data_IF_121929864331
#
_entry.id   IF_121929864331
#
_cell.length_a   1.000
_cell.length_b   1.000
_cell.length_c   1.000
_cell.angle_alpha   90.00
_cell.angle_beta   90.00
_cell.angle_gamma   90.00
#
_symmetry.space_group_name_H-M   'P 1'
#
loop_
_entity.id
_entity.type
_entity.pdbx_description
1 polymer ?
#
# COMPACT_ATOMS: atom_id res chain seq x y z
N UNK A 1 -27.76 78.35 14.55
CA UNK A 1 -29.00 77.32 14.66
C UNK A 1 -27.86 76.01 13.56
N UNK A 2 -26.88 75.49 14.31
CA UNK A 2 -26.88 74.15 14.48
C UNK A 2 -26.67 73.36 12.61
N UNK A 3 -25.59 72.75 12.72
CA UNK A 3 -25.05 71.62 13.50
C UNK A 3 -25.20 70.29 12.65
N UNK A 4 -23.83 69.67 12.45
CA UNK A 4 -23.80 68.04 12.71
C UNK A 4 -23.86 67.43 11.19
N UNK A 5 -23.45 66.92 10.39
CA UNK A 5 -23.34 65.85 9.34
C UNK A 5 -21.95 65.92 8.72
N UNK A 6 -21.05 65.72 9.29
CA UNK A 6 -19.46 65.39 8.39
C UNK A 6 -19.08 64.31 9.58
N UNK A 7 -19.63 62.69 9.71
CA UNK A 7 -18.76 62.06 10.41
C UNK A 7 -19.31 60.34 9.50
N UNK A 8 -19.51 59.56 8.14
CA UNK A 8 -19.26 58.49 7.90
C UNK A 8 -19.18 58.59 6.49
N UNK A 9 -17.96 58.54 6.36
CA UNK A 9 -17.31 57.73 5.05
C UNK A 9 -15.89 57.93 5.36
N UNK A 10 -15.18 56.68 6.23
CA UNK A 10 -13.87 56.50 6.40
C UNK A 10 -13.77 55.15 7.11
N UNK A 11 -15.10 54.36 6.81
CA UNK A 11 -14.92 52.86 7.63
C UNK A 11 -14.86 51.32 6.06
N UNK A 12 -15.10 51.98 5.01
CA UNK A 12 -14.78 50.93 4.05
C UNK A 12 -13.72 50.36 3.10
N UNK A 13 -12.59 50.52 3.79
CA UNK A 13 -11.02 50.25 2.70
C UNK A 13 -9.79 49.37 3.65
N UNK A 14 -10.85 48.68 4.11
CA UNK A 14 -9.91 47.59 4.92
C UNK A 14 -9.90 46.22 4.93
N UNK A 15 -10.91 45.55 4.35
CA UNK A 15 -11.03 44.34 3.55
C UNK A 15 -10.62 43.82 2.71
N UNK A 16 -9.29 43.35 2.10
CA UNK A 16 -8.59 43.21 0.90
C UNK A 16 -7.51 42.78 1.36
N UNK A 17 -6.74 41.83 1.81
CA UNK A 17 -5.87 41.08 1.70
C UNK A 17 -5.52 40.04 3.20
N UNK A 18 -6.41 39.14 3.31
CA UNK A 18 -6.38 38.19 3.94
C UNK A 18 -5.83 36.76 2.77
N UNK A 19 -4.81 37.11 2.35
CA UNK A 19 -4.86 35.96 1.34
C UNK A 19 -4.79 34.98 2.57
N UNK A 20 -5.10 33.72 2.41
CA UNK A 20 -4.93 32.34 3.37
C UNK A 20 -3.75 31.92 2.76
N UNK A 21 -2.79 31.78 3.19
CA UNK A 21 -1.53 30.57 2.80
C UNK A 21 -2.25 29.61 3.03
N UNK A 22 -3.00 28.52 2.28
CA UNK A 22 -2.76 27.10 2.65
C UNK A 22 -1.74 26.40 2.91
N UNK A 23 -1.44 26.73 4.10
CA UNK A 23 -0.91 25.46 4.76
C UNK A 23 -0.88 24.12 4.49
N UNK A 24 0.26 23.77 3.12
CA UNK A 24 -0.10 22.21 2.80
C UNK A 24 0.12 21.65 3.87
N UNK A 25 -0.58 20.70 4.20
CA UNK A 25 -1.33 19.86 4.98
C UNK A 25 -0.05 18.92 4.88
N UNK A 26 1.17 18.33 6.33
CA UNK A 26 1.89 17.72 5.15
C UNK A 26 1.55 16.59 5.53
N UNK A 27 1.63 15.47 4.54
CA UNK A 27 1.46 14.05 4.28
C UNK A 27 2.42 13.74 5.47
N UNK A 28 1.71 12.33 6.09
CA UNK A 28 1.75 11.67 7.64
C UNK A 28 3.01 11.29 6.89
N UNK A 29 4.72 11.44 7.92
CA UNK A 29 5.61 11.17 7.69
C UNK A 29 5.52 9.74 8.52
N UNK A 30 5.45 8.90 7.89
CA UNK A 30 5.73 7.32 8.44
C UNK A 30 7.19 7.54 8.85
N UNK A 31 7.22 7.50 10.19
CA UNK A 31 8.61 7.35 10.81
C UNK A 31 8.38 5.97 11.96
N UNK A 32 9.05 5.21 11.30
CA UNK A 32 9.05 4.05 12.46
C UNK A 32 10.34 4.83 13.24
N UNK A 33 9.69 5.20 14.27
CA UNK A 33 10.58 5.72 15.56
C UNK A 33 11.16 4.10 16.13
N UNK A 34 12.28 3.79 16.22
CA UNK A 34 13.17 3.09 17.75
C UNK A 34 14.48 3.56 16.76
N UNK A 35 15.44 4.19 17.55
CA UNK A 35 16.74 4.47 17.98
C UNK A 35 17.69 3.51 16.99
N UNK A 36 17.54 2.78 15.96
CA UNK A 36 18.32 2.28 15.08
C UNK A 36 17.87 2.18 13.95
N UNK A 37 17.69 2.67 12.57
CA UNK A 37 17.37 2.39 11.70
C UNK A 37 17.54 1.41 10.60
N UNK A 38 16.17 0.13 11.09
CA UNK A 38 16.59 -1.17 10.18
C UNK A 38 15.66 -1.13 9.23
N UNK A 39 16.33 -1.63 8.09
CA UNK A 39 15.42 -1.76 6.97
C UNK A 39 14.84 -3.59 6.99
N UNK A 40 13.98 -3.88 6.95
CA UNK A 40 13.05 -5.08 6.29
C UNK A 40 12.89 -5.38 4.95
N UNK A 41 13.06 -5.77 4.28
CA UNK A 41 12.93 -6.30 2.59
C UNK A 41 12.12 -7.66 2.70
N UNK A 42 10.57 -7.71 2.50
CA UNK A 42 10.21 -8.64 2.05
C UNK A 42 10.37 -9.19 0.96
N UNK A 43 10.99 -10.69 0.63
CA UNK A 43 11.63 -10.96 -1.07
C UNK A 43 10.97 -12.14 -1.53
N UNK A 44 9.98 -12.35 -2.23
CA UNK A 44 9.55 -13.34 -3.35
C UNK A 44 10.73 -13.38 -4.49
N UNK A 45 11.24 -15.41 -4.22
CA UNK A 45 11.68 -15.54 -5.42
C UNK A 45 11.02 -16.66 -6.24
N UNK A 46 10.95 -16.75 -7.50
CA UNK A 46 10.15 -17.80 -8.51
C UNK A 46 10.94 -17.96 -9.16
N UNK A 47 11.03 -19.39 -9.79
CA UNK A 47 11.37 -20.16 -10.88
C UNK A 47 10.37 -19.68 -12.05
N UNK A 48 11.66 -19.92 -13.28
CA UNK A 48 10.62 -19.55 -14.92
C UNK A 48 9.47 -20.17 -14.78
N UNK A 49 8.91 -20.95 -13.96
CA UNK A 49 7.37 -21.23 -14.25
C UNK A 49 6.38 -20.94 -13.55
N UNK A 50 7.12 -19.72 -12.06
CA UNK A 50 6.33 -18.21 -11.76
C UNK A 50 6.25 -19.50 -10.58
N UNK A 51 6.74 -20.54 -10.19
CA UNK A 51 6.40 -21.46 -8.74
C UNK A 51 7.64 -20.51 -7.57
N UNK A 52 6.80 -20.93 -6.28
CA UNK A 52 7.54 -20.09 -5.42
C UNK A 52 9.28 -20.89 -5.17
N UNK A 53 10.25 -20.65 -5.00
CA UNK A 53 11.38 -21.59 -4.89
C UNK A 53 11.90 -21.45 -3.14
N UNK A 54 11.85 -22.60 -2.67
CA UNK A 54 12.07 -23.08 -1.51
C UNK A 54 13.35 -22.88 -0.80
N UNK A 55 13.64 -23.10 0.65
CA UNK A 55 14.86 -23.97 0.57
C UNK A 55 16.26 -22.60 0.72
N UNK A 56 16.06 -21.50 0.07
CA UNK A 56 16.83 -20.73 -0.35
C UNK A 56 17.50 -20.22 1.37
N UNK A 57 18.79 -20.39 1.87
CA UNK A 57 19.07 -19.82 3.02
C UNK A 57 20.17 -18.12 3.02
N UNK A 58 20.14 -17.59 3.95
CA UNK A 58 21.23 -16.42 4.15
C UNK A 58 22.39 -16.12 3.34
N UNK A 59 22.86 -17.42 3.07
CA UNK A 59 24.33 -17.23 2.15
C UNK A 59 24.19 -17.40 0.47
N UNK A 60 22.50 -17.30 0.24
CA UNK A 60 21.98 -17.22 -1.37
C UNK A 60 21.81 -16.12 -1.57
N UNK A 61 21.37 -14.90 -0.61
CA UNK A 61 20.82 -13.91 -1.13
C UNK A 61 22.19 -12.79 -1.21
N UNK A 62 22.23 -11.60 -2.17
CA UNK A 62 22.98 -10.22 -1.69
C UNK A 62 22.26 -9.23 -1.91
N UNK A 63 22.11 -8.17 -1.42
CA UNK A 63 21.40 -7.03 -1.03
C UNK A 63 22.90 -5.74 -1.01
N UNK A 64 22.39 -5.03 -2.24
CA UNK A 64 23.31 -3.85 -2.80
C UNK A 64 22.32 -3.08 -2.10
N UNK A 65 22.65 -1.64 -1.69
CA UNK A 65 21.99 0.09 -1.35
C UNK A 65 23.22 0.69 -2.20
N UNK A 66 23.07 0.82 -3.49
CA UNK A 66 23.34 1.80 -4.21
C UNK A 66 24.54 1.37 -4.68
N UNK A 67 24.38 0.02 -4.91
CA UNK A 67 25.21 -0.84 -5.75
C UNK A 67 26.23 -1.26 -4.87
N UNK A 68 26.37 -1.04 -3.41
CA UNK A 68 27.55 -1.23 -2.45
C UNK A 68 26.71 -2.50 -1.88
N UNK A 69 27.24 -3.95 -1.73
CA UNK A 69 27.24 -4.63 -0.99
C UNK A 69 26.91 -4.29 0.80
N UNK A 70 25.55 -4.87 1.28
CA UNK A 70 25.51 -4.87 2.47
C UNK A 70 25.22 -6.23 3.71
N UNK A 71 25.91 -5.92 4.51
CA UNK A 71 25.58 -7.84 5.11
C UNK A 71 24.03 -7.62 5.82
N UNK A 72 23.13 -8.63 5.81
CA UNK A 72 22.27 -9.05 6.34
C UNK A 72 22.20 -9.70 7.73
N UNK A 73 21.91 -8.45 8.66
CA UNK A 73 21.62 -9.13 10.09
C UNK A 73 20.58 -9.78 10.39
N UNK A 74 19.30 -10.10 9.71
CA UNK A 74 18.19 -10.36 9.86
C UNK A 74 17.93 -11.41 8.39
N UNK A 75 17.55 -13.02 8.62
CA UNK A 75 16.88 -13.17 7.55
C UNK A 75 15.88 -14.70 7.82
N UNK A 76 15.01 -14.79 7.38
CA UNK A 76 13.57 -15.23 7.80
C UNK A 76 13.31 -16.45 6.77
N UNK A 77 12.35 -17.38 6.68
CA UNK A 77 12.05 -18.28 5.96
C UNK A 77 11.01 -19.40 6.72
N UNK A 78 10.42 -18.78 7.64
CA UNK A 78 9.23 -19.16 7.76
C UNK A 78 8.24 -19.72 7.20
N UNK A 79 7.80 -20.85 6.54
CA UNK A 79 6.84 -20.55 5.69
C UNK A 79 5.48 -20.94 6.07
N UNK A 80 5.02 -21.23 7.28
CA UNK A 80 4.04 -21.42 8.46
C UNK A 80 3.86 -19.97 9.22
N UNK A 81 5.29 -19.10 9.34
CA UNK A 81 4.40 -17.89 10.07
C UNK A 81 3.24 -17.27 9.75
N UNK A 82 2.54 -16.72 10.89
CA UNK A 82 1.62 -16.50 10.27
C UNK A 82 1.17 -14.79 9.92
N UNK A 83 0.21 -13.87 9.47
CA UNK A 83 0.17 -12.80 8.33
C UNK A 83 -0.65 -12.46 8.75
N UNK A 84 -0.58 -10.83 8.94
CA UNK A 84 -1.33 -9.89 9.51
C UNK A 84 -1.96 -9.33 7.83
N UNK A 85 -2.60 -9.63 7.42
CA UNK A 85 -3.55 -9.09 6.16
C UNK A 85 -4.49 -7.94 6.89
N UNK A 86 -4.25 -6.88 5.39
CA UNK A 86 -5.61 -5.24 5.40
C UNK A 86 -6.02 -5.36 4.27
N UNK A 87 -6.94 -5.57 4.29
CA UNK A 87 -7.85 -5.66 3.06
C UNK A 87 -8.25 -4.00 2.63
N UNK A 88 -7.82 -3.52 1.86
CA UNK A 88 -8.32 -2.37 1.27
C UNK A 88 -9.31 -2.02 -0.05
N UNK A 89 -10.54 -1.44 0.41
CA UNK A 89 -11.63 -1.98 -0.54
C UNK A 89 -11.51 -0.79 -1.09
N UNK A 90 -11.88 -0.50 -2.84
CA UNK A 90 -12.64 1.15 -3.19
C UNK A 90 -14.47 0.82 -2.99
N UNK A 91 -14.64 1.66 -2.59
CA UNK A 91 -15.88 1.60 -2.56
C UNK A 91 -16.31 3.26 -3.66
N UNK A 92 -15.87 3.54 -4.51
CA UNK A 92 -16.07 4.62 -5.12
C UNK A 92 -17.27 4.07 -6.24
N UNK A 93 -17.64 5.08 -7.19
CA UNK A 93 -18.94 4.77 -7.94
C UNK A 93 -19.15 3.71 -8.98
N UNK A 94 -17.53 4.15 -9.24
CA UNK A 94 -16.90 3.00 -10.21
C UNK A 94 -17.51 1.75 -9.80
N UNK A 95 -17.19 1.18 -8.68
CA UNK A 95 -17.47 -0.34 -8.02
C UNK A 95 -18.80 -0.96 -8.38
N UNK A 96 -20.06 0.30 -8.44
CA UNK A 96 -21.71 -0.17 -8.75
C UNK A 96 -21.13 -0.84 -10.07
N UNK A 97 -20.72 -0.81 -10.92
CA UNK A 97 -20.47 -0.97 -12.38
C UNK A 97 -20.19 -2.86 -12.45
N UNK A 98 -20.84 -3.55 -13.20
CA UNK A 98 -20.56 -4.65 -13.39
C UNK A 98 -20.40 -5.75 -12.00
N UNK A 99 -20.76 -5.54 -10.89
CA UNK A 99 -20.90 -6.50 -9.91
C UNK A 99 -19.58 -6.20 -9.69
N UNK A 100 -18.50 -5.12 -9.72
CA UNK A 100 -16.93 -4.86 -9.03
C UNK A 100 -17.19 -4.84 -7.47
N UNK A 101 -17.75 -4.62 -6.91
CA UNK A 101 -18.09 -4.38 -5.46
C UNK A 101 -18.24 -5.75 -4.47
N UNK A 102 -18.97 -6.30 -5.47
CA UNK A 102 -19.66 -7.51 -4.88
C UNK A 102 -18.44 -9.23 -5.67
N UNK A 103 -17.21 -8.62 -6.59
CA UNK A 103 -16.08 -9.42 -6.80
C UNK A 103 -15.16 -8.82 -5.64
N UNK A 104 -15.08 -7.79 -5.26
CA UNK A 104 -14.28 -7.68 -4.27
C UNK A 104 -14.22 -8.19 -3.24
N UNK A 105 -15.79 -8.37 -2.63
CA UNK A 105 -16.50 -9.06 -1.18
C UNK A 105 -15.78 -10.52 -1.47
N UNK A 106 -16.10 -10.86 -2.81
CA UNK A 106 -15.84 -12.28 -2.90
C UNK A 106 -14.50 -13.03 -2.90
N UNK A 107 -13.49 -12.16 -3.52
CA UNK A 107 -12.41 -12.15 -3.17
C UNK A 107 -11.50 -12.33 -1.98
N UNK A 108 -12.24 -10.97 -0.97
CA UNK A 108 -11.91 -11.00 0.12
C UNK A 108 -12.35 -12.23 1.33
N UNK A 109 -13.55 -12.77 1.18
CA UNK A 109 -14.02 -14.16 1.60
C UNK A 109 -13.32 -14.97 1.13
N UNK A 110 -12.89 -15.15 -0.06
CA UNK A 110 -11.87 -16.40 -0.52
C UNK A 110 -10.50 -16.43 0.73
N UNK A 111 -9.87 -15.08 0.51
CA UNK A 111 -8.52 -15.10 1.06
C UNK A 111 -9.63 -15.52 2.93
N UNK A 112 -9.87 -15.28 3.39
CA UNK A 112 -10.31 -14.86 4.58
C UNK A 112 -10.54 -16.98 5.08
N UNK A 113 -11.33 -17.38 3.80
CA UNK A 113 -11.68 -18.73 3.98
C UNK A 113 -9.92 -19.68 4.10
N UNK A 114 -8.78 -19.17 3.65
CA UNK A 114 -7.91 -19.85 3.76
C UNK A 114 -7.12 -19.66 4.46
N UNK A 115 -7.11 -18.68 5.82
CA UNK A 115 -6.81 -18.23 7.17
C UNK A 115 -6.40 -19.61 7.62
N UNK A 116 -4.90 -19.27 8.17
CA UNK A 116 -4.14 -20.38 9.13
C UNK A 116 -4.19 -19.64 10.77
N UNK A 117 -4.17 -20.67 11.54
CA UNK A 117 -3.84 -20.15 13.11
C UNK A 117 -2.94 -19.08 13.10
N UNK A 118 -3.08 -17.76 13.81
CA UNK A 118 -2.38 -16.39 14.21
C UNK A 118 -2.81 -15.69 13.23
N UNK A 119 -3.26 -16.13 12.02
CA UNK A 119 -3.50 -14.59 11.10
C UNK A 119 -4.59 -14.13 11.57
N UNK A 120 -3.85 -12.35 11.02
CA UNK A 120 -5.30 -11.73 11.22
C UNK A 120 -5.55 -10.68 10.65
N UNK A 121 -6.88 -10.25 10.46
CA UNK A 121 -7.41 -9.26 8.89
C UNK A 121 -7.74 -8.20 9.55
N UNK A 122 -7.89 -6.89 8.90
CA UNK A 122 -8.26 -6.04 9.06
C UNK A 122 -9.40 -5.42 7.70
N UNK A 123 -10.26 -4.71 7.54
CA UNK A 123 -10.73 -4.01 6.81
C UNK A 123 -10.99 -2.81 6.77
N UNK A 124 -10.32 -2.26 5.32
CA UNK A 124 -10.34 -0.70 4.94
C UNK A 124 -11.17 -0.54 4.06
N UNK A 125 -11.70 0.77 4.05
CA UNK A 125 -12.73 0.94 2.61
C UNK A 125 -11.89 2.24 2.36
N UNK A 126 -12.49 3.08 1.10
CA UNK A 126 -12.04 4.24 0.82
C UNK A 126 -12.72 4.96 -0.21
N UNK A 127 -13.34 6.40 0.04
CA UNK A 127 -13.75 6.71 -0.87
C UNK A 127 -13.65 8.16 -1.01
N UNK A 128 -13.73 8.87 -2.06
CA UNK A 128 -13.49 10.37 -1.93
C UNK A 128 -11.93 10.60 -1.28
N UNK A 129 -11.49 11.43 -0.51
CA UNK A 129 -10.36 11.45 0.27
C UNK A 129 -10.13 11.02 1.59
N UNK A 130 -11.05 10.16 2.04
CA UNK A 130 -11.18 9.44 3.54
C UNK A 130 -11.24 7.82 3.34
N UNK A 131 -10.01 7.17 4.18
CA UNK A 131 -9.71 5.92 4.37
C UNK A 131 -10.54 5.07 5.78
N UNK A 132 -11.57 4.77 5.60
CA UNK A 132 -12.15 4.40 6.90
C UNK A 132 -11.65 2.84 7.56
N UNK A 133 -11.32 3.06 8.52
CA UNK A 133 -11.53 1.72 9.73
C UNK A 133 -12.70 1.06 9.57
N UNK A 134 -12.88 -0.07 9.18
CA UNK A 134 -14.67 -0.90 9.08
C UNK A 134 -14.38 -1.70 10.40
N UNK A 135 -12.75 -2.42 9.92
CA UNK A 135 -13.06 -3.48 11.17
C UNK A 135 -11.67 -3.92 11.88
N UNK A 136 -11.06 -3.48 12.76
CA UNK A 136 -9.58 -3.57 13.47
C UNK A 136 -8.91 -4.94 12.98
N UNK A 137 -7.48 -5.13 13.26
CA UNK A 137 -6.79 -6.26 13.34
C UNK A 137 -7.36 -7.03 13.76
N UNK A 138 -8.29 -8.70 13.75
CA UNK A 138 -8.66 -9.38 14.37
C UNK A 138 -8.61 -10.43 13.89
N UNK A 139 -7.85 -11.81 14.42
CA UNK A 139 -8.49 -13.31 14.68
C UNK A 139 -10.02 -14.10 14.44
N UNK A 140 -10.90 -13.22 14.95
CA UNK A 140 -11.97 -13.37 14.70
C UNK A 140 -12.37 -11.94 13.51
N UNK A 141 -13.15 -13.14 12.57
CA UNK A 141 -13.72 -12.44 11.04
C UNK A 141 -14.94 -12.14 11.17
N UNK A 142 -15.52 -12.49 12.10
CA UNK A 142 -17.05 -12.26 12.14
C UNK A 142 -17.41 -10.75 11.90
N UNK A 143 -16.66 -9.99 12.97
CA UNK A 143 -16.94 -8.30 12.56
C UNK A 143 -16.56 -7.42 11.07
N UNK A 144 -15.36 -8.14 10.67
CA UNK A 144 -14.71 -7.76 9.32
C UNK A 144 -16.02 -8.41 8.34
N UNK A 145 -16.48 -9.61 8.53
CA UNK A 145 -17.39 -9.92 7.17
C UNK A 145 -18.98 -9.47 7.59
N UNK A 146 -19.26 -9.19 8.24
CA UNK A 146 -20.03 -8.14 8.53
C UNK A 146 -20.01 -6.40 8.14
N UNK A 147 -18.94 -6.37 8.74
CA UNK A 147 -18.66 -4.53 7.69
C UNK A 147 -19.03 -4.65 6.56
N UNK A 148 -17.87 -6.11 5.87
CA UNK A 148 -17.86 -6.73 4.29
C UNK A 148 -19.29 -6.39 3.75
N UNK A 149 -19.94 -6.88 4.50
CA UNK A 149 -21.40 -6.93 3.68
C UNK A 149 -22.43 -5.90 3.75
N UNK A 150 -21.86 -5.00 4.62
CA UNK A 150 -22.68 -3.62 4.14
C UNK A 150 -21.89 -2.54 3.49
N UNK A 151 -20.53 -2.92 2.92
CA UNK A 151 -20.06 -1.53 2.16
C UNK A 151 -20.80 -2.04 0.90
N UNK A 152 -21.53 -0.12 0.16
CA UNK A 152 -22.19 0.39 -0.27
C UNK A 152 -21.04 1.73 -1.38
N UNK A 153 -21.00 0.99 -2.80
CA UNK A 153 -20.36 2.08 -3.34
C UNK A 153 -20.92 3.26 -4.06
N UNK A 154 -20.26 4.29 -3.94
CA UNK A 154 -20.63 5.53 -4.56
C UNK A 154 -19.22 6.38 -4.07
N UNK A 155 -19.54 7.94 -4.22
CA UNK A 155 -18.53 8.92 -4.46
C UNK A 155 -17.54 9.05 -5.49
N UNK A 156 -16.38 9.63 -5.44
CA UNK A 156 -15.06 9.86 -6.01
C UNK A 156 -14.02 8.82 -5.72
N UNK A 157 -13.09 8.75 -6.34
CA UNK A 157 -12.06 7.37 -5.72
C UNK A 157 -10.58 8.38 -5.74
N UNK A 158 -10.01 8.56 -4.39
CA UNK A 158 -8.93 8.81 -3.72
C UNK A 158 -7.56 7.60 -3.90
N UNK A 159 -7.86 6.87 -5.25
CA UNK A 159 -6.69 5.98 -4.73
C UNK A 159 -5.73 5.92 -4.75
N UNK A 160 -5.03 6.98 -5.03
CA UNK A 160 -3.37 7.01 -4.26
C UNK A 160 -3.20 7.73 -2.94
N UNK A 161 -4.31 8.44 -2.53
CA UNK A 161 -4.29 8.97 -1.06
C UNK A 161 -4.37 7.81 -0.05
N UNK A 162 -5.35 6.86 -0.33
CA UNK A 162 -5.47 5.86 0.03
C UNK A 162 -4.48 4.78 0.51
N UNK A 163 -3.87 4.41 -0.85
CA UNK A 163 -2.90 3.67 -0.69
C UNK A 163 -1.74 4.20 0.20
N UNK A 164 -1.38 5.40 0.40
CA UNK A 164 -0.40 5.81 1.06
C UNK A 164 -0.84 6.34 2.39
N UNK A 165 -1.78 5.94 3.03
CA UNK A 165 -2.03 6.32 4.34
C UNK A 165 -2.42 5.28 4.84
N UNK A 166 -2.63 3.54 3.79
CA UNK A 166 -2.56 2.27 4.57
C UNK A 166 -1.37 2.09 5.59
N UNK A 167 -0.37 1.93 4.87
CA UNK A 167 1.01 1.43 5.74
C UNK A 167 0.98 1.82 6.88
N UNK A 168 0.51 3.18 7.54
CA UNK A 168 0.78 3.64 8.94
C UNK A 168 0.10 2.82 9.68
N UNK A 169 -1.66 2.39 9.12
CA UNK A 169 -2.53 1.47 9.72
C UNK A 169 -1.88 0.20 10.09
N UNK A 170 -1.43 -0.48 9.25
CA UNK A 170 -0.24 -1.63 9.32
C UNK A 170 0.24 -2.33 10.26
N UNK A 171 0.78 -1.33 11.48
CA UNK A 171 1.67 -1.63 12.45
C UNK A 171 0.09 -1.99 13.87
N UNK A 172 -0.98 -1.85 13.91
CA UNK A 172 -2.05 -2.71 14.57
C UNK A 172 -1.77 -4.05 14.20
N UNK A 173 -1.20 -4.73 13.25
CA UNK A 173 -1.09 -5.98 12.68
C UNK A 173 -0.14 -6.72 13.73
N UNK A 174 -0.61 -8.10 14.03
CA UNK A 174 0.26 -8.71 15.42
C UNK A 174 1.72 -9.27 14.53
N UNK A 175 1.52 -9.61 13.68
CA UNK A 175 2.49 -10.81 12.80
C UNK A 175 3.49 -9.65 12.03
N UNK A 176 5.00 -10.39 11.82
CA UNK A 176 6.02 -9.54 11.38
C UNK A 176 5.28 -9.60 9.65
N UNK A 177 5.13 -10.98 9.07
CA UNK A 177 4.87 -10.72 7.64
C UNK A 177 3.32 -10.36 7.83
N UNK A 178 3.64 -9.29 6.99
CA UNK A 178 2.38 -8.54 6.44
C UNK A 178 1.88 -8.02 4.95
N UNK A 179 0.60 -7.81 4.48
CA UNK A 179 0.28 -7.77 3.24
C UNK A 179 -0.84 -6.36 3.04
N UNK A 180 -0.66 -5.75 2.22
CA UNK A 180 -2.11 -4.83 2.04
C UNK A 180 -2.51 -5.76 0.41
N UNK A 181 -3.80 -5.86 0.51
CA UNK A 181 -5.02 -6.55 -0.92
C UNK A 181 -5.53 -5.20 -0.81
N UNK A 182 -5.09 -4.40 -2.26
CA UNK A 182 -5.88 -3.64 -2.78
C UNK A 182 -7.30 -4.13 -3.62
N UNK A 183 -8.20 -3.71 -3.53
CA UNK A 183 -9.35 -4.08 -4.72
C UNK A 183 -9.96 -2.58 -4.97
N UNK A 184 -10.02 -2.22 -6.37
CA UNK A 184 -10.04 -1.29 -7.03
C UNK A 184 -9.98 -1.82 -8.69
N UNK A 185 -10.83 -0.77 -9.37
CA UNK A 185 -10.76 -0.75 -10.33
C UNK A 185 -9.35 -0.16 -11.01
N UNK A 186 -8.53 1.10 -10.15
CA UNK A 186 -7.08 1.74 -10.90
C UNK A 186 -7.58 2.93 -11.08
N UNK A 187 -9.03 3.04 -11.27
CA UNK A 187 -9.11 4.68 -11.73
C UNK A 187 -8.94 5.76 -10.29
N UNK A 188 -8.17 6.78 -11.06
CA UNK A 188 -7.93 8.06 -10.10
C UNK A 188 -8.89 8.94 -10.25
N UNK A 189 -9.05 10.39 -9.41
CA UNK A 189 -10.26 11.10 -9.63
C UNK A 189 -9.89 12.30 -9.02
N UNK A 190 -9.65 11.80 -7.53
CA UNK A 190 -9.92 12.75 -6.00
C UNK A 190 -8.43 12.96 -5.66
N UNK A 191 -7.39 11.90 -5.67
CA UNK A 191 -6.13 12.37 -5.13
C UNK A 191 -5.63 13.50 -4.87
N UNK A 192 -4.95 13.76 -3.91
CA UNK A 192 -4.18 15.22 -3.76
C UNK A 192 -3.05 15.07 -3.69
N UNK A 193 -2.43 13.73 -4.01
CA UNK A 193 -0.76 13.60 -3.92
C UNK A 193 -1.06 12.84 -5.98
N UNK A 194 0.40 13.08 -6.39
CA UNK A 194 0.71 12.37 -7.36
C UNK A 194 0.83 10.82 -7.67
N UNK A 195 0.94 9.99 -8.54
CA UNK A 195 1.07 8.98 -8.88
C UNK A 195 2.88 8.85 -8.07
N UNK A 196 3.67 9.98 -8.46
CA UNK A 196 5.06 9.89 -8.26
C UNK A 196 4.97 9.69 -6.71
N UNK A 197 4.46 11.16 -6.16
CA UNK A 197 4.58 10.85 -4.33
C UNK A 197 3.70 9.52 -3.73
N UNK A 198 3.19 9.25 -4.47
CA UNK A 198 2.53 7.87 -3.38
C UNK A 198 3.27 6.71 -3.95
N UNK A 199 4.12 6.67 -4.74
CA UNK A 199 5.67 6.09 -5.41
C UNK A 199 6.33 5.36 -4.17
N UNK A 200 6.93 6.60 -4.14
CA UNK A 200 7.82 7.31 -2.62
C UNK A 200 7.68 6.69 -1.52
N UNK A 201 5.98 6.92 -1.50
CA UNK A 201 5.60 6.59 0.01
C UNK A 201 5.71 5.10 0.45
N UNK A 202 5.30 4.28 -0.93
CA UNK A 202 5.37 3.27 -0.76
C UNK A 202 6.60 2.07 -0.74
N UNK A 203 7.59 3.02 -1.11
CA UNK A 203 9.20 2.31 -1.25
C UNK A 203 9.75 2.76 0.29
N UNK A 204 9.50 3.51 1.47
CA UNK A 204 8.87 3.71 2.24
C UNK A 204 9.11 2.35 3.36
N UNK A 205 8.17 2.03 2.91
CA UNK A 205 7.32 0.99 3.67
C UNK A 205 7.67 -0.44 3.31
N UNK A 206 7.86 -1.15 4.43
CA UNK A 206 8.18 -2.95 4.03
C UNK A 206 7.01 -4.02 3.98
N UNK A 207 6.19 -3.06 3.36
CA UNK A 207 4.77 -4.16 3.34
C UNK A 207 4.41 -4.12 1.88
N UNK A 208 4.00 -5.03 1.60
CA UNK A 208 3.73 -5.15 0.07
C UNK A 208 2.69 -4.64 -0.33
N UNK A 209 1.79 -4.48 -1.23
CA UNK A 209 0.69 -4.07 -1.75
C UNK A 209 -0.05 -5.04 -3.17
N UNK A 210 -0.73 -6.01 -2.66
CA UNK A 210 -1.17 -6.61 -3.45
C UNK A 210 -2.53 -6.22 -4.49
N UNK A 211 -2.30 -5.56 -5.63
CA UNK A 211 -3.28 -4.99 -6.20
C UNK A 211 -4.40 -5.99 -7.06
N UNK A 212 -5.62 -6.13 -6.70
CA UNK A 212 -6.67 -6.78 -7.32
C UNK A 212 -7.92 -6.01 -7.91
N UNK A 213 -7.01 -6.13 -9.59
CA UNK A 213 -8.39 -5.06 -10.79
C UNK A 213 -9.61 -5.78 -10.75
N UNK A 214 -10.76 -4.95 -10.75
CA UNK A 214 -11.58 -5.11 -10.23
C UNK A 214 -12.13 -4.54 -11.91
N UNK A 215 -11.38 -5.15 -12.85
CA UNK A 215 -11.97 -5.44 -14.35
C UNK A 215 -12.20 -6.43 -14.79
N UNK A 216 -13.12 -6.16 -15.91
CA UNK A 216 -14.01 -8.03 -16.13
C UNK A 216 -13.88 -7.55 -18.02
N UNK A 217 -13.29 -7.91 -18.84
CA UNK A 217 -13.24 -7.82 -20.22
C UNK A 217 -14.46 -7.76 -21.22
N UNK A 218 -15.54 -8.01 -20.27
CA UNK A 218 -17.14 -8.36 -20.98
C UNK A 218 -17.34 -6.73 -20.18
N UNK A 219 -17.15 -5.93 -19.71
CA UNK A 219 -17.93 -5.06 -19.63
C UNK A 219 -16.87 -3.94 -19.79
N UNK A 220 -15.66 -3.72 -20.10
CA UNK A 220 -14.73 -2.54 -20.15
C UNK A 220 -15.23 -2.03 -22.07
N UNK A 221 -15.60 -2.59 -22.60
CA UNK A 221 -16.46 -2.99 -23.99
C UNK A 221 -17.05 -1.01 -24.12
N UNK A 222 -17.29 -0.37 -22.87
CA UNK A 222 -17.95 0.91 -22.95
C UNK A 222 -17.05 1.75 -22.29
N UNK A 223 -15.49 1.32 -21.74
CA UNK A 223 -14.73 2.54 -21.61
C UNK A 223 -13.80 2.87 -22.47
N UNK A 224 -13.31 4.04 -22.52
CA UNK A 224 -12.66 4.51 -23.64
C UNK A 224 -11.00 3.76 -23.27
N UNK A 225 -10.42 3.61 -24.22
CA UNK A 225 -9.50 2.63 -24.20
C UNK A 225 -8.20 2.87 -23.33
N UNK A 226 -7.90 3.88 -23.68
CA UNK A 226 -6.59 4.98 -22.71
C UNK A 226 -7.09 4.89 -21.40
N UNK A 227 -8.41 4.89 -20.85
CA UNK A 227 -8.64 4.77 -19.30
C UNK A 227 -8.42 3.36 -19.09
N UNK A 228 -8.69 2.82 -19.49
CA UNK A 228 -8.37 1.09 -19.57
C UNK A 228 -7.19 0.95 -18.80
N UNK A 229 -6.23 1.42 -19.86
CA UNK A 229 -4.61 1.08 -19.88
C UNK A 229 -4.35 2.12 -18.73
N UNK A 230 -4.75 3.23 -18.51
CA UNK A 230 -4.27 3.89 -17.67
C UNK A 230 -4.30 3.79 -15.99
N UNK A 231 -5.71 2.97 -16.10
CA UNK A 231 -5.89 2.03 -14.61
C UNK A 231 -5.00 0.81 -14.63
N UNK A 232 -4.73 0.17 -15.24
CA UNK A 232 -4.03 -1.13 -15.69
C UNK A 232 -2.38 -0.93 -14.87
N UNK A 233 -2.05 0.79 -15.49
CA UNK A 233 -0.84 0.90 -15.27
C UNK A 233 -0.43 1.66 -13.58
N UNK A 234 -1.76 2.08 -13.18
CA UNK A 234 -1.78 2.34 -12.14
C UNK A 234 -1.61 1.40 -11.10
N UNK A 235 -2.19 0.14 -11.67
CA UNK A 235 -2.09 -0.58 -10.34
C UNK A 235 -0.71 -1.61 -10.24
N UNK A 236 -0.17 -1.79 -11.53
CA UNK A 236 1.33 -2.20 -11.71
C UNK A 236 1.92 -1.36 -10.97
N UNK A 237 1.91 -0.37 -11.25
CA UNK A 237 2.79 1.00 -10.37
C UNK A 237 3.40 0.34 -9.08
N UNK A 238 1.71 0.67 -8.80
CA UNK A 238 0.91 0.42 -7.11
C UNK A 238 2.29 -0.69 -6.84
N UNK A 239 1.64 -1.84 -6.71
CA UNK A 239 2.23 -2.91 -6.96
C UNK A 239 3.80 -3.20 -7.11
N UNK A 240 4.64 -2.68 -8.02
CA UNK A 240 5.53 -2.53 -8.17
C UNK A 240 6.82 -1.87 -7.08
N UNK A 241 6.08 -0.93 -6.39
CA UNK A 241 6.60 0.19 -5.91
C UNK A 241 6.49 -0.70 -4.46
N UNK A 242 5.97 -1.51 -3.68
CA UNK A 242 6.01 -1.99 -2.49
C UNK A 242 6.48 -3.29 -2.99
N UNK A 243 6.92 -3.70 -3.61
CA UNK A 243 7.23 -5.20 -3.88
C UNK A 243 6.35 -6.17 -3.72
N UNK A 244 4.85 -5.77 -4.09
CA UNK A 244 3.99 -6.46 -4.19
C UNK A 244 4.14 -6.88 -5.71
N UNK A 245 2.03 -7.68 -6.30
CA UNK A 245 2.16 -7.71 -7.49
C UNK A 245 0.48 -7.37 -7.85
N UNK A 246 0.22 -7.37 -9.06
CA UNK A 246 -1.07 -6.60 -9.61
C UNK A 246 -1.76 -8.18 -10.11
N UNK A 247 -2.92 -8.08 -10.08
CA UNK A 247 -4.02 -9.51 -10.60
C UNK A 247 -5.16 -8.68 -11.03
N UNK A 248 -5.19 -9.36 -12.82
CA UNK A 248 -5.94 -9.19 -13.20
C UNK A 248 -7.34 -10.28 -13.25
N UNK A 249 -8.34 -10.47 -12.35
CA UNK A 249 -9.07 -11.19 -12.62
C UNK A 249 -9.53 -11.04 -14.15
N UNK A 250 -10.58 -12.27 -15.31
CA UNK A 250 -11.08 -12.47 -16.61
C UNK A 250 -12.58 -12.80 -16.10
N UNK A 251 -12.87 -12.87 -14.84
CA UNK A 251 -14.33 -13.05 -14.06
C UNK A 251 -14.45 -13.95 -12.88
N UNK A 252 -15.24 -14.30 -12.10
CA UNK A 252 -15.24 -14.74 -10.88
C UNK A 252 -14.83 -15.88 -10.54
N UNK A 253 -14.33 -16.97 -11.17
CA UNK A 253 -13.52 -18.25 -11.57
C UNK A 253 -12.47 -18.09 -11.24
N UNK A 254 -11.46 -16.92 -11.45
CA UNK A 254 -10.33 -16.42 -11.15
C UNK A 254 -9.89 -16.12 -10.08
N UNK A 255 -10.71 -15.73 -9.26
CA UNK A 255 -10.77 -14.75 -8.13
C UNK A 255 -10.20 -16.34 -6.73
N UNK A 256 -10.94 -17.08 -6.89
CA UNK A 256 -10.19 -17.95 -6.18
C UNK A 256 -8.54 -18.56 -5.77
N UNK A 257 -8.20 -18.89 -7.21
CA UNK A 257 -6.77 -19.04 -7.67
C UNK A 257 -5.98 -18.14 -7.35
N UNK A 258 -6.42 -16.81 -7.79
CA UNK A 258 -5.54 -15.68 -7.25
C UNK A 258 -5.72 -15.37 -5.62
N UNK A 259 -6.59 -15.41 -4.75
CA UNK A 259 -6.55 -15.41 -3.04
C UNK A 259 -5.82 -16.58 -3.22
N UNK A 260 -5.31 -17.64 -3.45
CA UNK A 260 -4.15 -19.17 -2.81
C UNK A 260 -2.94 -18.25 -3.02
N UNK A 261 -2.65 -18.08 -4.29
CA UNK A 261 -1.64 -17.50 -4.77
C UNK A 261 -1.26 -16.06 -4.14
N UNK A 262 -2.00 -14.89 -3.98
CA UNK A 262 -1.62 -14.10 -2.63
C UNK A 262 -1.47 -15.08 -1.30
N UNK A 263 -2.21 -15.87 -0.72
CA UNK A 263 -1.58 -16.25 0.21
C UNK A 263 -0.53 -16.76 0.14
N UNK A 264 -0.40 -17.81 -0.59
CA UNK A 264 0.94 -18.31 -0.72
C UNK A 264 1.89 -17.52 -0.96
N UNK A 265 2.06 -16.72 -1.61
CA UNK A 265 2.89 -15.75 -1.92
C UNK A 265 3.32 -14.37 -0.73
N UNK A 266 2.83 -14.15 0.44
CA UNK A 266 3.28 -13.67 1.46
C UNK A 266 3.85 -14.39 1.96
N UNK A 267 3.04 -15.95 2.52
CA UNK A 267 3.70 -16.63 3.48
C UNK A 267 5.05 -17.12 3.24
N UNK A 268 5.18 -17.53 1.76
CA UNK A 268 6.89 -17.78 1.39
C UNK A 268 7.26 -17.09 1.04
N UNK A 269 7.25 -15.83 1.70
CA UNK A 269 8.42 -14.45 0.97
C UNK A 269 9.66 -15.04 2.59
N UNK A 270 11.00 -14.75 1.44
CA UNK A 270 11.54 -14.11 2.48
C UNK A 270 11.70 -13.29 3.10
N UNK A 271 12.54 -13.10 4.61
CA UNK A 271 12.49 -11.67 4.58
C UNK A 271 13.83 -11.49 5.49
N UNK A 272 14.42 -10.37 4.48
CA UNK A 272 15.81 -9.94 4.81
C UNK A 272 15.77 -8.72 5.38
N UNK A 273 16.45 -8.36 6.42
CA UNK A 273 16.70 -6.97 7.38
C UNK A 273 18.35 -6.81 7.53
N UNK A 274 18.37 -5.41 7.28
CA UNK A 274 20.06 -4.80 7.29
C UNK A 274 19.71 -3.63 8.08
N UNK A 275 20.58 -3.28 8.79
CA UNK A 275 21.25 -1.86 9.48
C UNK A 275 22.11 -1.26 8.43
N UNK A 276 21.05 -0.07 8.25
CA UNK A 276 22.14 1.06 6.89
C UNK A 276 22.82 1.31 7.40
N UNK A 277 24.58 1.46 7.01
CA UNK A 277 25.40 2.13 7.62
C UNK A 277 25.81 3.98 6.89
N UNK A 278 25.42 4.86 7.50
CA UNK A 278 25.27 5.99 7.04
C UNK A 278 23.91 7.01 7.61
N UNK A 279 24.30 7.50 8.92
CA UNK A 279 23.35 8.67 9.57
C UNK A 279 23.10 9.67 8.20
N UNK A 280 21.92 10.01 8.26
CA UNK A 280 21.64 11.29 8.41
C UNK A 280 20.69 11.99 7.05
N UNK A 281 20.37 11.12 6.01
CA UNK A 281 20.40 11.70 4.59
C UNK A 281 18.46 10.90 4.79
N UNK A 282 17.77 12.12 4.26
CA UNK A 282 16.16 11.62 3.93
C UNK A 282 16.52 11.64 2.30
N UNK A 283 17.23 10.89 2.25
CA UNK A 283 17.65 10.36 0.40
C UNK A 283 16.84 9.17 0.21
N UNK A 284 16.69 8.95 -1.32
CA UNK A 284 15.98 7.70 -1.54
C UNK A 284 17.61 7.12 -1.93
N UNK A 285 17.40 5.57 -1.64
CA UNK A 285 18.42 4.74 -1.69
C UNK A 285 17.87 3.23 -2.57
N UNK A 286 18.71 3.57 -3.47
CA UNK A 286 18.06 2.25 -4.95
C UNK A 286 18.37 0.66 -3.86
N UNK A 287 17.58 -0.22 -3.72
CA UNK A 287 17.88 -1.45 -3.34
C UNK A 287 17.96 -2.39 -4.34
N UNK A 288 18.96 -3.16 -4.38
CA UNK A 288 18.90 -4.93 -5.39
C UNK A 288 19.07 -5.97 -4.55
N UNK A 289 18.01 -6.60 -4.73
CA UNK A 289 18.51 -8.19 -4.47
C UNK A 289 18.58 -8.87 -5.10
N UNK A 290 19.71 -9.81 -4.73
CA UNK A 290 19.96 -10.95 -6.00
C UNK A 290 19.73 -12.04 -5.32
N UNK A 291 19.75 -13.18 -6.03
CA UNK A 291 19.96 -14.55 -5.77
C UNK A 291 21.13 -15.05 -5.89
N UNK A 292 21.86 -16.05 -5.06
CA UNK A 292 23.27 -15.94 -5.81
C UNK A 292 23.46 -17.76 -6.33
N UNK A 293 22.48 -18.16 -5.83
CA UNK A 293 22.33 -19.81 -6.22
C UNK A 293 22.33 -19.83 -8.04
N UNK A 294 22.93 -20.98 -8.55
CA UNK A 294 22.68 -21.42 -10.34
C UNK A 294 21.38 -21.29 -10.49
N UNK A 295 20.89 -20.60 -11.26
CA UNK A 295 19.74 -20.80 -12.04
C UNK A 295 19.35 -19.47 -12.42
N UNK A 296 17.26 -19.15 -12.78
CA UNK A 296 16.90 -18.22 -13.57
C UNK A 296 16.16 -17.79 -12.55
N UNK A 297 15.69 -16.61 -11.63
CA UNK A 297 15.10 -16.67 -11.19
C UNK A 297 14.48 -15.01 -11.14
N UNK A 298 13.31 -14.69 -11.04
CA UNK A 298 12.41 -13.89 -10.62
C UNK A 298 12.02 -13.69 -9.35
N UNK A 299 13.11 -12.13 -9.22
CA UNK A 299 13.23 -11.78 -7.76
C UNK A 299 12.55 -10.67 -7.17
N UNK A 300 11.58 -10.74 -6.68
CA UNK A 300 10.31 -9.69 -6.25
C UNK A 300 10.33 -9.05 -5.18
N UNK A 301 11.12 -7.65 -4.84
CA UNK A 301 11.35 -6.89 -3.63
C UNK A 301 11.03 -5.16 -4.01
N UNK A 302 11.26 -4.98 -2.98
CA UNK A 302 10.80 -2.92 -3.09
C UNK A 302 12.07 -2.91 -3.35
N UNK A 303 12.27 -1.65 -4.29
CA UNK A 303 12.97 -0.75 -5.53
C UNK A 303 14.26 -0.47 -4.62
N UNK A 304 13.77 0.25 -3.78
CA UNK A 304 14.74 1.34 -2.43
C UNK A 304 13.76 1.57 -1.21
N UNK A 305 14.48 2.13 -0.35
CA UNK A 305 13.85 2.74 0.84
C UNK A 305 14.54 4.20 0.70
N UNK A 306 13.44 5.04 1.86
CA UNK A 306 14.48 6.53 2.28
C UNK A 306 15.06 6.16 3.57
N UNK A 307 16.22 6.79 3.99
CA UNK A 307 16.64 6.74 5.28
C UNK A 307 15.76 7.93 5.82
N UNK A 308 16.01 7.61 6.71
CA UNK A 308 15.36 7.91 8.43
C UNK A 308 16.48 9.85 9.09
N UNK A 309 15.79 11.27 8.35
CA UNK A 309 16.87 12.14 9.92
C UNK A 309 16.85 11.23 10.73
N UNK A 310 18.51 11.55 11.53
CA UNK A 310 19.01 11.33 12.63
C UNK A 310 18.21 12.25 13.58
N UNK A 311 17.48 11.15 14.32
CA UNK A 311 16.88 12.26 15.88
C UNK A 311 17.52 12.91 16.80
N UNK A 312 17.71 14.18 16.33
CA UNK A 312 17.86 15.23 17.48
C UNK A 312 18.33 14.86 18.67
N UNK A 313 19.61 14.47 19.40
CA UNK A 313 19.81 13.93 20.20
C UNK A 313 19.52 15.19 21.38
N UNK A 314 18.29 14.87 22.37
CA UNK A 314 17.72 15.78 23.19
C UNK A 314 19.14 16.18 24.03
N UNK A 315 19.27 17.32 23.94
CA UNK A 315 20.54 17.56 25.29
C UNK A 315 19.88 18.18 26.16
N UNK A 316 19.78 16.91 27.09
CA UNK A 316 19.23 17.38 28.73
C UNK A 316 20.43 18.50 29.57
#
# INVERSE_FOLDING_TARGET
MTGRWIAACAALLLWAAAASAQEKEKLPSYTESVGTEYVLVPVVVLDKKGRFVEGLEQKHFQMRVQGVPVRLDTFENDNNAPVSFAFLVDTSGSMKLASKLDYAKSAVRHIISQRKPGDDFALFAFAEDEVTLLADFSRDTSRLLSALDGLEAGGRTALFDAVAATPSKMLAGKNGKRAIILFTDGVDNASKISPSEMAEILQQVSIPVYAVGMKNASFDRLTDEERSQLSVDNLRMLAASSGGKMFLPGGEEDLKPIAEKIGTEVRKQYLLGFTPSGQGELRYRILVVTVLKPGTWDVRARRGYRGTAPVAAATH
#
